data_IF_763659308161
#
_entry.id   IF_763659308161
#
_cell.length_a   1.000
_cell.length_b   1.000
_cell.length_c   1.000
_cell.angle_alpha   90.00
_cell.angle_beta   90.00
_cell.angle_gamma   90.00
#
_symmetry.space_group_name_H-M   'P 1'
#
loop_
_entity.id
_entity.type
_entity.pdbx_description
1 polymer ?
#
# COMPACT_ATOMS: atom_id res chain seq x y z
N UNK A 1 7.87 -1.33 21.67
CA UNK A 1 8.19 -1.77 20.15
C UNK A 1 7.48 -1.38 19.38
N UNK A 2 7.98 -0.42 18.31
CA UNK A 2 7.23 -0.44 16.96
C UNK A 2 7.76 -1.12 15.45
N UNK A 3 7.60 -1.64 14.97
CA UNK A 3 7.66 -1.59 13.24
C UNK A 3 6.46 -1.35 12.53
N UNK A 4 7.29 -0.15 11.76
CA UNK A 4 6.47 -0.13 10.32
C UNK A 4 6.82 -0.81 9.27
N UNK A 5 5.77 -0.87 8.74
CA UNK A 5 6.17 -1.39 7.04
C UNK A 5 5.50 -0.68 6.06
N UNK A 6 6.18 -0.75 4.80
CA UNK A 6 5.28 -0.68 3.58
C UNK A 6 4.94 -1.48 3.25
N UNK A 7 3.65 -1.28 2.16
CA UNK A 7 2.77 -2.47 1.67
C UNK A 7 2.77 -2.67 0.10
N UNK A 8 3.28 -1.91 -0.56
CA UNK A 8 3.09 -2.72 -2.16
C UNK A 8 5.04 -2.87 -2.48
N UNK A 9 5.66 -4.08 -2.86
CA UNK A 9 6.88 -4.03 -2.67
C UNK A 9 7.65 -4.75 -1.83
N UNK A 10 6.86 -4.62 -0.48
CA UNK A 10 7.41 -4.93 0.53
C UNK A 10 6.70 -5.92 1.28
N UNK A 11 5.68 -5.82 1.89
CA UNK A 11 4.80 -7.21 1.71
C UNK A 11 4.22 -8.14 0.94
N UNK A 12 3.68 -7.19 -0.02
CA UNK A 12 2.77 -7.79 -1.19
C UNK A 12 3.35 -7.44 -2.69
N UNK A 13 2.86 -8.08 -3.33
CA UNK A 13 2.94 -8.24 -4.78
C UNK A 13 1.89 -7.24 -5.22
N UNK A 14 1.77 -6.49 -5.73
CA UNK A 14 0.10 -5.86 -6.12
C UNK A 14 0.27 -5.41 -8.13
N UNK A 15 1.49 -6.11 -8.48
CA UNK A 15 1.85 -5.65 -10.31
C UNK A 15 0.91 -6.08 -10.87
N UNK A 16 0.17 -7.40 -10.93
CA UNK A 16 -0.29 -7.71 -11.94
C UNK A 16 -2.10 -6.94 -11.62
N UNK A 17 -2.46 -6.58 -10.09
CA UNK A 17 -3.74 -5.54 -10.24
C UNK A 17 -3.50 -4.83 -10.59
N UNK A 18 -2.85 -4.19 -10.40
CA UNK A 18 -2.58 -2.14 -10.87
C UNK A 18 -2.49 -2.82 -12.36
N UNK A 19 -1.45 -3.28 -12.82
CA UNK A 19 -1.45 -3.12 -13.97
C UNK A 19 -2.85 -3.74 -15.12
N UNK A 20 -3.47 -4.79 -14.53
CA UNK A 20 -5.19 -4.84 -15.05
C UNK A 20 -5.55 -3.65 -14.87
N UNK A 21 -5.93 -2.86 -13.89
CA UNK A 21 -7.08 -1.63 -13.57
C UNK A 21 -5.78 -0.31 -14.37
N UNK A 22 -4.86 -0.31 -14.60
CA UNK A 22 -4.82 0.44 -15.67
C UNK A 22 -4.74 0.72 -16.83
N UNK A 23 -4.57 -1.15 -17.35
CA UNK A 23 -5.33 -1.20 -18.88
C UNK A 23 -6.69 -1.47 -19.10
N UNK A 24 -7.09 -1.62 -18.09
CA UNK A 24 -8.60 -1.23 -17.91
C UNK A 24 -9.59 0.34 -18.41
N UNK A 25 -8.48 1.41 -17.74
CA UNK A 25 -9.04 2.81 -17.70
C UNK A 25 -8.21 3.09 -18.94
N UNK A 26 -7.30 2.73 -19.76
CA UNK A 26 -6.71 2.66 -20.73
C UNK A 26 -7.77 2.82 -22.13
N UNK A 27 -7.86 1.64 -22.06
CA UNK A 27 -8.94 1.11 -23.00
C UNK A 27 -10.00 1.64 -22.75
N UNK A 28 -10.46 1.57 -21.95
CA UNK A 28 -11.91 1.96 -21.93
C UNK A 28 -12.08 4.33 -21.96
N UNK A 29 -10.94 4.56 -22.08
CA UNK A 29 -10.77 5.78 -22.72
C UNK A 29 -9.86 5.92 -24.20
N UNK A 30 -9.78 4.54 -24.72
CA UNK A 30 -9.00 4.53 -25.73
C UNK A 30 -7.70 4.56 -25.89
N UNK A 31 -6.86 4.72 -25.13
CA UNK A 31 -5.28 4.20 -25.00
C UNK A 31 -5.08 3.13 -25.29
N UNK A 32 -3.72 3.12 -25.64
CA UNK A 32 -2.90 1.72 -25.69
C UNK A 32 -2.78 1.23 -24.53
N UNK A 33 -2.95 -0.01 -24.45
CA UNK A 33 -2.32 -0.72 -23.23
C UNK A 33 -0.74 -1.27 -23.09
N UNK A 34 -0.50 -1.70 -21.92
CA UNK A 34 0.86 -2.61 -21.43
C UNK A 34 0.35 -3.70 -21.17
N UNK A 35 1.93 -4.33 -21.36
CA UNK A 35 2.35 -5.53 -20.77
C UNK A 35 2.38 -5.60 -19.47
N UNK A 36 1.65 -6.76 -18.74
CA UNK A 36 1.77 -6.50 -17.43
C UNK A 36 3.54 -6.82 -16.75
N UNK A 37 4.08 -7.26 -17.68
CA UNK A 37 6.06 -6.77 -17.24
C UNK A 37 6.19 -5.68 -17.34
N UNK A 38 5.87 -4.76 -17.83
CA UNK A 38 6.36 -3.53 -18.00
C UNK A 38 5.98 -2.31 -16.89
N UNK A 39 5.02 -3.14 -15.93
CA UNK A 39 3.85 -2.47 -15.07
C UNK A 39 5.37 -2.07 -13.98
N UNK A 40 6.69 -2.85 -13.49
CA UNK A 40 7.11 -2.80 -12.65
C UNK A 40 7.89 -1.37 -12.65
N UNK A 41 8.06 -1.00 -13.83
CA UNK A 41 9.19 0.84 -14.08
C UNK A 41 7.60 1.78 -14.30
N UNK A 42 6.31 1.56 -14.09
CA UNK A 42 5.33 2.29 -14.10
C UNK A 42 4.55 3.02 -12.77
N UNK A 43 4.71 1.63 -11.91
CA UNK A 43 4.43 1.86 -10.30
C UNK A 43 5.47 3.09 -9.57
N UNK A 44 4.74 3.09 -8.70
CA UNK A 44 5.18 4.06 -7.46
C UNK A 44 4.75 5.24 -7.77
N UNK A 45 4.77 5.69 -6.29
CA UNK A 45 4.08 6.85 -6.33
C UNK A 45 2.42 7.50 -6.51
N UNK A 46 1.93 6.57 -5.64
CA UNK A 46 -0.24 6.81 -5.83
C UNK A 46 -0.21 6.68 -7.80
N UNK A 47 -2.01 6.22 -7.45
CA UNK A 47 -2.24 6.18 -9.03
C UNK A 47 -2.24 7.21 -9.93
N UNK A 48 -2.04 8.68 -9.51
CA UNK A 48 -2.14 9.41 -10.40
C UNK A 48 -0.44 9.15 -11.47
N UNK A 49 0.45 8.92 -10.50
CA UNK A 49 1.66 8.72 -11.27
C UNK A 49 1.37 7.18 -11.86
N UNK A 50 1.01 6.20 -11.45
CA UNK A 50 0.88 5.31 -12.23
C UNK A 50 0.41 5.67 -13.69
N UNK A 51 -0.89 6.13 -13.77
CA UNK A 51 -1.71 6.53 -15.07
C UNK A 51 -0.84 7.64 -15.92
N UNK A 52 -0.47 9.05 -15.43
CA UNK A 52 0.05 9.55 -16.05
C UNK A 52 1.56 8.69 -16.82
N UNK A 53 2.20 7.98 -16.19
CA UNK A 53 3.42 7.53 -16.50
C UNK A 53 2.95 6.25 -17.53
N UNK A 54 2.20 5.83 -17.88
CA UNK A 54 1.08 4.70 -18.66
C UNK A 54 0.68 5.64 -19.79
N UNK A 55 0.22 6.43 -19.92
CA UNK A 55 -0.39 7.70 -20.55
C UNK A 55 0.52 7.59 -22.10
N UNK A 56 0.38 8.16 -23.60
CA UNK A 56 1.32 8.88 -24.29
C UNK A 56 1.80 9.81 -23.34
N UNK A 57 2.88 10.03 -24.05
CA UNK A 57 3.71 11.51 -23.26
C UNK A 57 2.66 13.08 -23.81
N UNK A 58 1.67 13.15 -25.02
CA UNK A 58 1.44 13.59 -25.77
C UNK A 58 -0.09 13.88 -24.85
N UNK A 59 -0.67 13.22 -24.02
CA UNK A 59 -1.51 13.24 -23.21
C UNK A 59 -1.52 13.21 -21.45
N UNK A 60 -0.35 12.94 -21.17
CA UNK A 60 0.28 13.34 -19.84
C UNK A 60 -0.40 14.64 -19.25
N UNK A 61 -1.74 14.73 -18.79
CA UNK A 61 -2.23 15.97 -18.47
C UNK A 61 -3.23 15.29 -17.24
N UNK A 62 -3.53 16.72 -16.45
CA UNK A 62 -4.49 16.27 -15.17
C UNK A 62 -5.46 16.19 -15.68
N UNK A 63 -6.20 16.67 -16.47
CA UNK A 63 -7.53 15.92 -16.98
C UNK A 63 -7.48 14.61 -16.97
N UNK A 64 -6.88 13.99 -18.51
CA UNK A 64 -6.57 13.11 -18.81
C UNK A 64 -6.78 12.51 -17.88
N UNK A 65 -5.40 12.33 -16.57
CA UNK A 65 -5.21 11.59 -15.80
C UNK A 65 -6.61 11.22 -14.61
N UNK A 66 -6.74 12.35 -14.78
CA UNK A 66 -8.53 12.50 -13.15
C UNK A 66 -9.67 11.42 -14.26
N UNK A 67 -9.57 11.90 -15.54
CA UNK A 67 -10.50 11.26 -16.06
C UNK A 67 -10.03 9.41 -16.29
N UNK A 68 -8.92 8.98 -16.25
CA UNK A 68 -8.31 7.51 -16.54
C UNK A 68 -8.72 6.97 -15.04
N UNK A 69 -8.68 7.94 -14.17
CA UNK A 69 -8.88 7.46 -12.48
C UNK A 69 -10.55 6.89 -12.09
N UNK A 70 -10.69 7.92 -12.95
CA UNK A 70 -12.65 7.63 -12.76
C UNK A 70 -12.98 5.90 -12.82
N UNK A 71 -12.17 5.53 -14.38
CA UNK A 71 -12.38 3.46 -14.67
C UNK A 71 -11.65 3.11 -13.53
N UNK A 72 -10.38 3.68 -13.12
CA UNK A 72 -9.01 2.38 -12.03
C UNK A 72 -9.50 2.15 -11.13
N UNK A 73 -10.02 3.64 -10.05
CA UNK A 73 -10.75 3.13 -9.35
C UNK A 73 -11.86 2.46 -8.70
N UNK A 74 -13.10 2.17 -9.61
CA UNK A 74 -13.89 1.30 -9.41
C UNK A 74 -13.91 -0.69 -9.40
N UNK A 75 -13.14 -0.22 -10.53
CA UNK A 75 -12.08 -1.56 -11.19
C UNK A 75 -11.45 -1.81 -10.05
N UNK A 76 -9.99 -1.92 -9.23
CA UNK A 76 -9.18 -1.70 -8.68
C UNK A 76 -9.69 -2.38 -7.21
N UNK A 77 -10.70 -1.41 -6.88
CA UNK A 77 -11.78 -1.64 -5.82
C UNK A 77 -12.46 -3.35 -5.84
N UNK A 78 -12.40 -3.34 -7.02
CA UNK A 78 -13.29 -5.13 -6.98
C UNK A 78 -12.25 -5.96 -7.30
N UNK A 79 -11.09 -5.67 -7.94
CA UNK A 79 -10.29 -7.01 -8.16
C UNK A 79 -8.88 -7.03 -7.71
N UNK A 80 -8.45 -5.59 -6.44
CA UNK A 80 -7.22 -5.40 -5.69
C UNK A 80 -6.36 -6.80 -5.22
N UNK A 81 -7.34 -7.85 -5.08
CA UNK A 81 -6.59 -9.26 -4.49
C UNK A 81 -6.76 -10.64 -5.48
N UNK A 82 -7.03 -10.46 -6.81
CA UNK A 82 -7.14 -11.57 -7.69
C UNK A 82 -5.67 -11.89 -7.75
N UNK A 83 -4.99 -11.36 -7.77
CA UNK A 83 -3.77 -11.53 -8.20
C UNK A 83 -2.61 -11.15 -7.54
N UNK A 84 -3.04 -10.48 -6.21
CA UNK A 84 -2.16 -9.60 -5.43
C UNK A 84 -2.02 -11.00 -4.24
N UNK A 85 -0.52 -11.04 -3.82
CA UNK A 85 0.20 -12.09 -2.65
C UNK A 85 1.10 -11.85 -2.16
N UNK A 86 1.45 -11.96 -0.98
CA UNK A 86 2.67 -11.94 -0.28
C UNK A 86 3.63 -12.33 -1.18
N UNK A 87 4.75 -11.47 -0.63
CA UNK A 87 5.99 -12.09 -0.75
C UNK A 87 6.38 -13.67 -0.06
N UNK A 88 7.63 -14.47 -0.63
CA UNK A 88 7.55 -15.45 0.36
C UNK A 88 8.51 -15.11 1.64
N UNK A 89 7.91 -15.93 2.62
CA UNK A 89 8.45 -15.65 3.87
C UNK A 89 7.97 -14.16 4.76
N UNK A 90 7.20 -13.39 3.88
CA UNK A 90 6.36 -12.55 4.78
C UNK A 90 5.53 -12.88 5.80
N UNK A 91 4.45 -14.33 5.76
CA UNK A 91 3.83 -14.89 6.56
C UNK A 91 4.50 -15.19 7.85
N UNK A 92 5.11 -15.85 7.54
CA UNK A 92 5.93 -16.61 8.65
C UNK A 92 7.01 -15.41 9.42
N UNK A 93 7.50 -14.68 8.89
CA UNK A 93 7.94 -13.70 9.65
C UNK A 93 7.04 -12.74 10.48
N UNK A 94 5.94 -12.79 9.68
CA UNK A 94 4.85 -11.77 11.14
C UNK A 94 4.11 -12.56 11.51
N UNK A 95 3.94 -13.81 11.78
CA UNK A 95 3.97 -14.76 12.86
C UNK A 95 5.00 -15.02 13.61
N UNK A 96 6.14 -14.81 13.22
CA UNK A 96 7.63 -15.13 14.12
C UNK A 96 7.60 -13.43 15.26
N UNK A 97 7.05 -12.10 14.73
CA UNK A 97 7.34 -10.92 15.15
C UNK A 97 6.10 -11.25 16.09
N UNK A 98 5.14 -11.61 15.46
CA UNK A 98 3.38 -11.66 16.84
C UNK A 98 4.13 -12.20 18.27
N UNK A 99 4.92 -13.75 18.16
CA UNK A 99 5.08 -15.05 18.93
C UNK A 99 5.76 -13.81 19.46
N UNK A 100 7.46 -13.16 19.03
CA UNK A 100 8.05 -12.52 19.55
C UNK A 100 7.60 -11.36 21.08
N UNK A 101 6.73 -10.40 20.10
CA UNK A 101 6.33 -9.64 21.01
C UNK A 101 5.53 -10.00 21.70
N UNK A 102 4.54 -11.46 21.76
CA UNK A 102 4.01 -12.17 23.25
C UNK A 102 4.90 -12.53 24.14
N UNK A 103 5.79 -12.88 23.91
CA UNK A 103 6.99 -13.54 24.19
C UNK A 103 7.61 -12.06 25.26
N UNK A 104 7.92 -10.95 24.41
CA UNK A 104 8.38 -9.77 25.63
C UNK A 104 7.59 -9.19 26.45
N UNK A 105 6.11 -9.13 26.08
CA UNK A 105 4.98 -8.64 27.17
C UNK A 105 4.80 -9.33 28.04
N UNK A 106 5.08 -11.04 27.82
CA UNK A 106 4.98 -12.00 29.06
C UNK A 106 6.20 -11.69 30.06
N UNK A 107 7.30 -11.82 29.55
CA UNK A 107 8.87 -11.89 30.17
C UNK A 107 8.91 -10.22 30.93
N UNK A 108 8.28 -8.90 29.78
CA UNK A 108 9.38 -7.35 30.34
C UNK A 108 8.04 -6.31 30.47
N UNK A 109 6.55 -7.19 30.45
CA UNK A 109 5.70 -6.27 30.08
C UNK A 109 6.22 -5.07 29.01
N UNK A 110 6.92 -5.03 28.24
CA UNK A 110 6.87 -4.97 26.52
C UNK A 110 6.37 -4.76 25.97
N UNK A 111 5.19 -4.35 25.07
CA UNK A 111 4.22 -4.28 23.83
C UNK A 111 4.93 -4.02 22.38
N UNK A 112 4.58 -4.94 21.92
CA UNK A 112 5.45 -4.69 20.50
C UNK A 112 3.98 -4.47 19.49
N UNK A 113 4.28 -3.55 18.62
CA UNK A 113 3.54 -3.15 17.75
C UNK A 113 3.74 -3.10 16.18
N UNK A 114 2.78 -3.56 15.72
CA UNK A 114 2.88 -3.66 14.24
C UNK A 114 2.06 -2.75 13.33
N UNK A 115 2.63 -1.94 12.33
CA UNK A 115 1.73 -0.52 11.44
C UNK A 115 2.20 -1.05 10.00
N UNK A 116 0.91 -0.36 9.43
CA UNK A 116 1.43 -0.28 8.09
C UNK A 116 1.10 1.13 7.52
N UNK A 117 2.35 1.59 6.91
CA UNK A 117 2.24 2.59 6.11
C UNK A 117 2.75 2.88 4.90
N UNK A 118 1.44 3.24 3.71
CA UNK A 118 1.41 3.15 2.43
C UNK A 118 1.11 4.01 1.98
N UNK A 119 1.54 4.69 0.42
CA UNK A 119 1.43 5.83 -0.21
C UNK A 119 0.04 5.26 -1.23
N UNK A 120 -0.81 3.85 -1.25
CA UNK A 120 -1.87 3.37 -1.34
C UNK A 120 -2.88 4.01 -0.96
N UNK A 121 -4.11 4.58 -1.73
CA UNK A 121 -5.34 5.14 -0.62
C UNK A 121 -5.49 4.10 0.82
N UNK A 122 -6.38 4.84 1.61
CA UNK A 122 -6.67 4.15 2.45
C UNK A 122 -7.45 3.44 2.75
N UNK A 123 -8.62 3.35 1.78
CA UNK A 123 -9.70 2.33 1.54
C UNK A 123 -9.25 0.40 0.98
N UNK A 124 -8.23 0.91 0.09
CA UNK A 124 -7.42 -0.41 -0.44
C UNK A 124 -6.63 -1.26 0.23
N UNK A 125 -6.22 -0.11 1.04
CA UNK A 125 -4.61 -0.19 2.09
C UNK A 125 -5.49 -1.48 3.27
N UNK A 126 -6.55 -1.02 4.28
CA UNK A 126 -7.19 -1.52 4.91
C UNK A 126 -7.89 -2.87 4.01
N UNK A 127 -8.66 -2.65 3.14
CA UNK A 127 -9.48 -3.52 2.36
C UNK A 127 -8.02 -4.94 1.95
N UNK A 128 -7.11 -4.77 1.87
CA UNK A 128 -5.84 -5.53 0.94
C UNK A 128 -5.44 -6.07 2.33
N UNK A 129 -4.97 -5.55 3.37
CA UNK A 129 -4.40 -6.14 4.53
C UNK A 129 -5.02 -7.03 5.11
N UNK A 130 -6.52 -6.54 5.60
CA UNK A 130 -7.61 -7.14 5.81
C UNK A 130 -7.72 -8.57 5.28
N UNK A 131 -7.65 -8.83 4.33
CA UNK A 131 -7.98 -9.76 3.23
C UNK A 131 -6.57 -10.80 3.31
N UNK A 132 -4.97 -10.02 3.44
CA UNK A 132 -3.91 -10.70 3.53
C UNK A 132 -3.42 -11.23 4.91
N UNK A 133 -3.88 -10.54 5.61
CA UNK A 133 -2.97 -10.47 6.93
C UNK A 133 -4.28 -10.29 8.26
N UNK A 134 -5.45 -10.86 7.93
CA UNK A 134 -6.11 -10.71 9.26
C UNK A 134 -5.84 -10.47 10.71
N UNK A 135 -6.02 -9.61 11.38
CA UNK A 135 -5.63 -8.97 12.23
C UNK A 135 -3.89 -9.03 12.91
N UNK A 136 -3.71 -8.98 12.12
CA UNK A 136 -1.68 -9.09 12.19
C UNK A 136 -1.55 -7.85 12.28
N UNK A 137 -1.79 -6.26 11.85
CA UNK A 137 -1.22 -5.18 12.18
C UNK A 137 -2.31 -4.17 12.92
N UNK A 138 -1.95 -3.50 14.10
CA UNK A 138 -2.43 -2.41 15.05
C UNK A 138 -2.98 -1.61 14.70
N UNK A 139 -2.21 -1.07 13.58
CA UNK A 139 -2.25 0.01 12.75
C UNK A 139 -1.84 0.26 11.22
N UNK A 140 -3.13 -0.24 10.44
CA UNK A 140 -2.75 0.53 9.25
C UNK A 140 -3.36 1.72 8.42
N UNK A 141 -2.39 2.62 7.61
CA UNK A 141 -2.32 3.93 6.95
C UNK A 141 -1.98 3.69 5.44
N UNK A 142 -2.85 4.08 5.00
CA UNK A 142 -3.00 4.64 3.62
C UNK A 142 -2.82 5.94 3.39
N UNK A 143 -2.60 6.59 2.24
CA UNK A 143 -2.93 7.94 1.66
C UNK A 143 -4.25 8.68 2.03
N UNK A 144 -4.47 9.69 3.21
CA UNK A 144 -5.55 9.89 3.02
C UNK A 144 -5.40 11.64 2.31
N UNK A 145 -6.76 12.01 2.74
CA UNK A 145 -6.95 13.58 2.07
C UNK A 145 -6.39 14.64 2.96
N UNK A 146 -5.64 15.69 2.28
CA UNK A 146 -5.25 16.51 3.44
C UNK A 146 -3.94 16.03 4.08
N UNK A 147 -2.93 14.67 4.02
CA UNK A 147 -2.08 14.47 4.74
C UNK A 147 -0.92 14.32 3.38
N UNK A 148 0.41 14.47 3.18
CA UNK A 148 1.45 14.43 2.66
C UNK A 148 2.08 13.00 2.37
N UNK A 149 1.90 12.59 1.57
CA UNK A 149 2.42 11.25 1.07
C UNK A 149 3.97 10.81 1.86
N UNK A 150 4.43 9.94 1.87
CA UNK A 150 5.97 9.65 2.02
C UNK A 150 6.57 10.18 0.98
N UNK A 151 7.98 10.77 0.36
CA UNK A 151 8.78 10.61 1.78
C UNK A 151 8.25 11.07 3.06
N UNK A 152 7.05 12.22 3.44
CA UNK A 152 6.49 12.85 4.35
C UNK A 152 6.91 12.17 5.48
N UNK A 153 7.30 12.42 6.39
CA UNK A 153 7.34 11.48 7.82
C UNK A 153 5.87 11.40 8.66
N UNK A 154 4.85 12.48 7.62
CA UNK A 154 3.64 12.51 8.40
C UNK A 154 2.62 11.47 9.10
N UNK A 155 3.09 10.26 7.92
CA UNK A 155 2.38 8.73 8.33
C UNK A 155 3.05 8.79 9.80
N UNK A 156 4.05 8.60 9.45
CA UNK A 156 4.76 7.65 11.00
C UNK A 156 4.53 8.63 12.14
N UNK A 157 4.46 9.76 12.39
CA UNK A 157 4.34 10.70 13.21
C UNK A 157 2.58 10.06 14.27
N UNK A 158 1.55 10.23 12.58
CA UNK A 158 0.05 9.77 12.72
C UNK A 158 -0.20 8.07 13.71
N UNK A 159 0.80 7.18 13.35
CA UNK A 159 1.18 6.40 13.65
C UNK A 159 1.60 6.47 15.39
N UNK A 160 2.48 6.80 15.34
CA UNK A 160 2.88 7.21 16.84
C UNK A 160 2.33 7.93 17.90
N UNK A 161 1.44 8.90 17.23
CA UNK A 161 0.63 9.71 17.87
C UNK A 161 -0.85 8.53 18.28
N UNK A 162 -1.46 8.10 17.67
CA UNK A 162 -2.13 6.96 17.68
C UNK A 162 -2.38 5.75 18.68
N UNK A 163 -0.96 5.64 18.86
CA UNK A 163 -0.11 3.97 19.42
C UNK A 163 0.34 5.04 21.12
N UNK A 164 0.23 6.12 20.96
CA UNK A 164 0.09 7.01 22.29
C UNK A 164 1.73 6.46 23.31
N UNK A 165 2.54 6.49 22.15
CA UNK A 165 3.89 6.17 22.47
C UNK A 165 5.08 7.17 22.28
N UNK A 166 5.26 8.42 23.81
CA UNK A 166 5.56 9.70 23.70
C UNK A 166 7.44 8.74 23.43
N UNK A 167 7.70 7.52 23.99
CA UNK A 167 8.59 7.23 24.25
C UNK A 167 9.51 5.99 23.40
N UNK A 168 9.27 5.60 22.37
CA UNK A 168 8.82 4.43 21.51
C UNK A 168 10.37 4.45 20.45
N UNK A 169 11.19 3.79 20.47
CA UNK A 169 12.43 3.63 19.20
C UNK A 169 11.85 3.31 18.15
N UNK A 170 12.14 4.13 17.31
CA UNK A 170 11.50 3.85 15.71
C UNK A 170 12.52 2.88 15.07
N UNK A 171 12.74 1.69 14.55
CA UNK A 171 13.68 1.18 13.43
C UNK A 171 12.83 1.10 12.09
N UNK A 172 13.19 1.62 11.35
CA UNK A 172 12.88 1.58 9.79
C UNK A 172 14.21 0.55 9.16
#
# INVERSE_FOLDING_TARGET
MIIIFDLDGTLINTISDLGQACNHALAACGFPTHKIEDYPRLVGNGVNKLIERALPQEHRNEETVLRLREYFVPYYDEHNCDFTRPYDGIPELLEALKRKGDEAMRRTGERWFLAVASNKYQAATEKIVEQLFPGVFDIVLGERVGVERKPNPQIVYDILSTLNTQHSTVYT
#
